data_IF_659375101609
#
_entry.id   IF_659375101609
#
_cell.length_a   1.000
_cell.length_b   1.000
_cell.length_c   1.000
_cell.angle_alpha   90.00
_cell.angle_beta   90.00
_cell.angle_gamma   90.00
#
_symmetry.space_group_name_H-M   'P 1'
#
loop_
_entity.id
_entity.type
_entity.pdbx_description
1 polymer ?
#
# COMPACT_ATOMS: atom_id res chain seq x y z
N UNK A 1 -37.09 -56.94 8.83
CA UNK A 1 -37.83 -57.59 10.21
C UNK A 1 -37.32 -56.86 11.56
N UNK A 2 -37.94 -56.70 12.08
CA UNK A 2 -37.85 -55.66 13.64
C UNK A 2 -36.60 -55.63 13.95
N UNK A 3 -36.64 -54.12 14.73
CA UNK A 3 -36.93 -53.76 16.09
C UNK A 3 -36.88 -52.24 16.34
N UNK A 4 -37.74 -52.11 16.94
CA UNK A 4 -38.18 -50.54 17.41
C UNK A 4 -37.28 -50.06 19.01
N UNK A 5 -36.65 -48.71 19.28
CA UNK A 5 -36.96 -47.72 20.02
C UNK A 5 -36.41 -46.66 19.83
N UNK A 6 -36.86 -45.65 20.14
CA UNK A 6 -37.92 -45.06 21.11
C UNK A 6 -37.08 -44.54 22.21
N UNK A 7 -37.33 -43.04 22.19
CA UNK A 7 -37.26 -42.38 23.75
C UNK A 7 -37.48 -40.38 23.20
N UNK A 8 -38.81 -40.32 23.19
CA UNK A 8 -39.31 -38.44 23.56
C UNK A 8 -38.55 -38.57 24.62
N UNK A 9 -38.57 -37.26 25.23
CA UNK A 9 -38.68 -36.20 26.45
C UNK A 9 -38.34 -35.16 26.08
N UNK A 10 -40.19 -34.46 25.93
CA UNK A 10 -40.43 -33.16 26.60
C UNK A 10 -40.16 -32.43 27.41
N UNK A 11 -40.31 -30.91 27.51
CA UNK A 11 -40.68 -29.99 28.05
C UNK A 11 -39.92 -29.10 29.50
N UNK A 12 -39.90 -28.40 30.28
CA UNK A 12 -41.08 -26.99 29.86
C UNK A 12 -40.36 -25.80 30.44
N UNK A 13 -41.02 -25.15 29.64
CA UNK A 13 -40.87 -23.38 29.37
C UNK A 13 -41.46 -23.00 30.63
N UNK A 14 -40.97 -22.40 31.80
CA UNK A 14 -41.55 -21.71 32.65
C UNK A 14 -40.56 -20.33 32.81
N UNK A 15 -41.49 -19.36 33.12
CA UNK A 15 -41.55 -17.66 33.19
C UNK A 15 -41.14 -17.04 34.38
N UNK A 16 -40.63 -16.03 34.36
CA UNK A 16 -40.93 -14.79 35.25
C UNK A 16 -40.20 -15.11 36.38
N UNK A 17 -39.12 -13.82 36.82
CA UNK A 17 -39.08 -13.29 38.32
C UNK A 17 -37.88 -12.60 38.08
N UNK A 18 -37.99 -10.84 37.87
CA UNK A 18 -37.36 -9.56 38.04
C UNK A 18 -37.74 -9.51 39.69
N UNK A 19 -37.32 -8.45 40.45
CA UNK A 19 -35.92 -7.85 40.32
C UNK A 19 -35.22 -7.98 41.67
N UNK A 20 -33.77 -7.33 41.92
CA UNK A 20 -33.25 -6.71 43.09
C UNK A 20 -31.85 -6.18 42.23
N UNK A 21 -31.21 -5.07 42.57
CA UNK A 21 -30.36 -3.93 42.65
C UNK A 21 -29.19 -4.33 43.08
N UNK A 22 -27.92 -3.98 42.76
CA UNK A 22 -26.92 -3.91 43.68
C UNK A 22 -25.51 -2.77 42.42
N UNK A 23 -26.53 -1.12 42.42
CA UNK A 23 -25.38 -0.88 43.12
C UNK A 23 -23.64 -0.92 42.86
N UNK A 24 -22.66 -0.65 41.74
CA UNK A 24 -21.51 -0.73 41.75
C UNK A 24 -20.63 0.04 40.75
N UNK A 25 -20.94 1.03 41.15
CA UNK A 25 -19.20 1.86 40.53
C UNK A 25 -18.89 1.95 38.68
N UNK A 26 -19.58 2.67 38.85
CA UNK A 26 -19.34 3.44 36.93
C UNK A 26 -18.31 4.55 37.45
N UNK A 27 -16.94 5.07 36.85
CA UNK A 27 -15.68 5.54 37.30
C UNK A 27 -16.06 6.48 35.71
N UNK A 28 -16.14 7.45 36.20
CA UNK A 28 -15.90 8.48 35.38
C UNK A 28 -14.96 8.61 35.07
N UNK A 29 -14.22 8.18 33.72
CA UNK A 29 -13.47 8.75 33.04
C UNK A 29 -14.15 10.19 32.53
N UNK A 30 -13.25 11.51 32.92
CA UNK A 30 -13.21 12.96 33.17
C UNK A 30 -12.64 13.18 32.06
N UNK A 31 -12.82 12.84 30.78
CA UNK A 31 -12.24 13.76 29.51
C UNK A 31 -11.61 15.21 30.12
N UNK A 32 -10.28 15.45 30.45
CA UNK A 32 -9.64 16.50 30.69
C UNK A 32 -9.54 17.68 29.66
N UNK A 33 -9.87 18.37 28.61
CA UNK A 33 -9.61 19.27 28.11
C UNK A 33 -8.63 20.40 28.82
N UNK A 34 -7.43 20.14 28.34
CA UNK A 34 -6.30 20.90 28.32
C UNK A 34 -6.55 22.49 27.55
N UNK A 35 -6.99 23.29 28.46
CA UNK A 35 -6.93 24.27 27.68
C UNK A 35 -5.58 24.63 27.68
N UNK A 36 -5.11 25.11 26.68
CA UNK A 36 -4.16 26.31 26.53
C UNK A 36 -4.44 27.78 26.69
N UNK A 37 -3.48 28.10 27.68
CA UNK A 37 -4.13 29.71 27.90
C UNK A 37 -3.12 30.81 27.04
N UNK A 38 -3.84 31.02 25.60
CA UNK A 38 -3.53 32.39 25.56
C UNK A 38 -3.12 33.75 26.34
N UNK A 39 -2.08 33.78 26.71
CA UNK A 39 -1.60 35.13 27.19
C UNK A 39 -1.26 36.35 25.83
N UNK A 40 -2.49 37.47 25.90
CA UNK A 40 -2.14 38.56 25.87
C UNK A 40 -1.47 39.20 26.66
N UNK A 41 -0.19 40.15 26.36
CA UNK A 41 0.26 41.31 26.76
C UNK A 41 0.94 41.77 25.47
N UNK A 42 0.48 42.97 24.91
CA UNK A 42 0.78 44.25 25.69
C UNK A 42 1.95 44.85 25.20
N UNK A 43 1.45 45.41 24.15
CA UNK A 43 2.51 46.97 24.29
C UNK A 43 3.62 47.36 24.84
N UNK A 44 4.82 47.64 23.98
CA UNK A 44 5.61 49.05 24.11
C UNK A 44 6.46 49.12 22.84
N UNK A 45 6.25 49.98 22.24
CA UNK A 45 7.54 50.75 21.46
C UNK A 45 8.41 51.53 22.17
N UNK A 46 9.67 51.76 21.60
CA UNK A 46 9.85 52.49 21.84
C UNK A 46 10.88 53.31 20.38
N UNK A 47 10.34 54.73 20.51
CA UNK A 47 10.56 55.56 19.16
C UNK A 47 12.00 56.29 19.96
N UNK A 48 12.92 56.03 18.94
CA UNK A 48 14.18 57.49 19.22
C UNK A 48 15.57 56.93 18.25
N UNK A 49 15.71 57.21 17.37
CA UNK A 49 16.29 58.90 16.76
C UNK A 49 17.91 59.05 17.24
N UNK A 50 18.49 58.58 15.94
CA UNK A 50 19.88 59.40 15.59
C UNK A 50 21.13 58.59 16.24
N UNK A 51 21.76 57.40 15.08
CA UNK A 51 22.96 58.20 14.61
C UNK A 51 23.49 57.83 13.11
N UNK A 52 23.61 58.99 12.39
CA UNK A 52 24.43 59.05 11.44
C UNK A 52 25.27 58.69 11.27
N UNK A 53 26.57 58.05 10.58
CA UNK A 53 27.60 58.46 10.34
C UNK A 53 27.98 58.25 8.84
N UNK A 54 28.39 59.28 8.33
CA UNK A 54 28.72 59.10 7.10
C UNK A 54 30.34 58.95 7.50
N UNK A 55 30.64 57.60 5.94
CA UNK A 55 31.84 57.51 6.01
C UNK A 55 31.99 57.75 4.04
N UNK A 56 32.32 59.24 3.55
CA UNK A 56 32.67 59.31 2.82
C UNK A 56 34.34 59.21 2.39
N UNK A 57 34.44 57.54 1.30
CA UNK A 57 35.38 57.80 0.48
C UNK A 57 35.10 57.17 -1.02
N UNK A 58 35.06 57.96 -1.27
CA UNK A 58 35.79 58.26 -2.96
C UNK A 58 35.98 57.12 -3.52
N UNK A 59 35.79 56.65 -4.86
CA UNK A 59 36.76 56.17 -5.93
C UNK A 59 36.98 54.42 -6.45
N UNK A 60 36.10 54.22 -7.50
CA UNK A 60 36.96 52.56 -7.68
C UNK A 60 36.07 52.53 -9.27
N UNK A 61 35.89 53.49 -9.96
CA UNK A 61 35.01 53.28 -11.12
C UNK A 61 36.32 51.94 -12.29
N UNK A 62 35.60 50.72 -11.59
CA UNK A 62 35.79 49.45 -12.81
C UNK A 62 34.50 49.44 -13.65
N UNK A 63 34.42 49.03 -14.70
CA UNK A 63 33.18 49.06 -15.33
C UNK A 63 33.23 47.79 -15.79
N UNK A 64 31.80 47.52 -14.99
CA UNK A 64 31.58 46.03 -14.84
C UNK A 64 30.21 45.80 -15.88
N UNK A 65 30.72 45.30 -16.75
CA UNK A 65 29.42 44.99 -18.28
C UNK A 65 28.54 44.34 -17.73
N UNK A 66 27.44 44.29 -18.22
CA UNK A 66 25.92 43.93 -18.13
C UNK A 66 26.37 42.13 -18.04
N UNK A 67 26.15 41.55 -17.02
CA UNK A 67 26.18 39.89 -17.18
C UNK A 67 24.37 39.89 -17.80
N UNK A 68 24.59 39.27 -18.78
CA UNK A 68 23.21 38.81 -19.49
C UNK A 68 22.89 37.66 -18.71
N UNK A 69 21.47 38.39 -18.70
CA UNK A 69 20.31 37.61 -17.96
C UNK A 69 20.75 35.81 -18.86
N UNK A 70 21.11 35.04 -17.72
CA UNK A 70 21.43 33.58 -17.93
C UNK A 70 19.81 33.24 -18.70
N UNK A 71 20.12 32.59 -19.47
CA UNK A 71 18.77 31.69 -20.16
C UNK A 71 18.38 30.23 -19.36
N UNK A 72 17.19 30.99 -18.58
CA UNK A 72 16.48 29.87 -18.15
C UNK A 72 16.16 29.15 -19.32
N UNK A 73 16.95 27.53 -19.06
CA UNK A 73 17.17 26.89 -20.09
C UNK A 73 15.20 26.17 -19.77
N UNK A 74 14.28 26.56 -20.88
CA UNK A 74 13.08 26.13 -20.87
C UNK A 74 12.99 25.07 -21.31
N UNK A 75 13.01 23.88 -20.19
CA UNK A 75 12.19 22.73 -20.53
C UNK A 75 13.21 21.89 -20.56
N UNK A 76 13.60 21.43 -19.58
CA UNK A 76 13.57 19.59 -19.73
C UNK A 76 12.75 19.06 -20.32
N UNK A 77 12.85 18.39 -21.32
CA UNK A 77 11.61 18.14 -22.42
C UNK A 77 10.75 16.77 -21.85
N UNK A 78 9.62 16.71 -22.39
CA UNK A 78 8.73 16.08 -21.95
C UNK A 78 8.94 14.53 -21.29
N UNK A 79 9.69 14.30 -22.29
CA UNK A 79 10.29 12.90 -22.14
C UNK A 79 11.14 13.06 -20.92
N UNK A 80 12.20 13.46 -20.30
CA UNK A 80 12.98 13.81 -19.29
C UNK A 80 12.39 13.33 -17.80
N UNK A 81 11.18 14.12 -18.15
CA UNK A 81 10.14 14.60 -16.78
C UNK A 81 9.07 12.97 -17.11
N UNK A 82 8.97 12.63 -17.70
CA UNK A 82 8.39 11.24 -17.54
C UNK A 82 8.86 9.90 -17.53
N UNK A 83 10.31 9.98 -17.27
CA UNK A 83 11.05 9.05 -16.97
C UNK A 83 12.02 8.94 -15.70
N UNK A 84 12.13 10.48 -15.10
CA UNK A 84 12.47 11.01 -13.90
C UNK A 84 11.17 10.40 -12.99
N UNK A 85 9.92 10.73 -13.33
CA UNK A 85 9.12 10.03 -12.86
C UNK A 85 8.61 8.59 -12.53
N UNK A 86 9.33 7.77 -13.61
CA UNK A 86 9.29 6.49 -13.37
C UNK A 86 10.47 6.05 -12.34
N UNK A 87 11.42 6.73 -12.43
CA UNK A 87 12.90 6.31 -11.43
C UNK A 87 12.74 6.30 -10.63
N UNK A 88 11.91 7.85 -10.44
CA UNK A 88 11.48 8.13 -8.74
C UNK A 88 10.33 6.61 -8.30
N UNK A 89 9.45 6.63 -9.25
CA UNK A 89 8.30 5.70 -8.30
C UNK A 89 9.14 3.69 -8.08
N UNK A 90 9.89 3.68 -9.35
CA UNK A 90 10.83 2.73 -9.41
C UNK A 90 11.63 2.62 -8.09
N UNK A 91 12.73 3.65 -7.53
CA UNK A 91 13.21 3.99 -6.25
C UNK A 91 12.43 3.95 -5.04
N UNK A 92 11.27 4.36 -5.08
CA UNK A 92 10.16 4.28 -3.97
C UNK A 92 9.58 2.56 -3.88
N UNK A 93 9.73 1.81 -5.06
CA UNK A 93 8.87 0.85 -4.47
C UNK A 93 10.47 -0.37 -4.64
N UNK A 94 11.47 -0.25 -5.12
CA UNK A 94 12.77 -0.88 -5.17
C UNK A 94 13.22 -0.41 -4.31
N UNK A 95 13.76 0.43 -3.22
CA UNK A 95 14.32 1.01 -2.24
C UNK A 95 15.75 0.95 -3.06
N UNK A 96 15.89 1.81 -3.99
CA UNK A 96 17.36 1.79 -4.16
C UNK A 96 17.81 2.77 -3.42
N UNK A 97 18.84 2.05 -3.17
CA UNK A 97 20.23 3.14 -2.29
C UNK A 97 21.17 4.11 -2.68
N UNK A 98 21.23 3.59 -4.01
CA UNK A 98 22.09 4.88 -5.05
C UNK A 98 21.47 6.07 -5.49
N UNK A 99 20.31 6.45 -5.00
CA UNK A 99 19.72 7.76 -5.03
C UNK A 99 20.46 8.48 -4.86
N UNK A 100 20.79 9.69 -5.80
CA UNK A 100 21.57 10.72 -5.42
C UNK A 100 20.64 11.72 -4.97
N UNK A 101 20.89 12.21 -3.92
CA UNK A 101 20.28 13.57 -2.96
C UNK A 101 19.65 14.42 -4.57
N UNK A 102 18.13 14.82 -4.94
CA UNK A 102 17.63 15.75 -5.72
C UNK A 102 16.38 15.47 -5.05
N UNK A 103 15.88 16.36 -5.87
CA UNK A 103 14.35 16.79 -5.44
C UNK A 103 13.20 15.58 -5.73
N UNK A 104 12.48 15.31 -5.53
CA UNK A 104 12.08 13.82 -6.41
C UNK A 104 10.79 14.91 -7.26
N UNK A 105 11.01 14.31 -8.29
CA UNK A 105 9.90 14.51 -9.68
C UNK A 105 8.43 14.67 -9.32
N UNK A 106 7.95 15.72 -10.10
CA UNK A 106 6.12 15.96 -9.73
C UNK A 106 5.44 14.70 -10.15
N UNK A 107 5.58 13.83 -11.38
CA UNK A 107 5.39 12.71 -12.03
C UNK A 107 5.74 11.35 -11.23
N UNK A 108 5.96 10.92 -9.41
CA UNK A 108 6.19 10.26 -9.12
C UNK A 108 5.20 9.44 -8.94
N UNK A 109 4.28 10.47 -8.08
CA UNK A 109 2.60 9.56 -7.84
C UNK A 109 1.69 9.22 -8.98
N UNK A 110 2.15 9.50 -10.50
CA UNK A 110 1.50 9.17 -11.52
C UNK A 110 2.06 8.10 -11.82
N UNK A 111 3.06 7.32 -11.44
CA UNK A 111 4.09 6.10 -12.40
C UNK A 111 3.94 4.74 -11.10
N UNK A 112 3.28 4.94 -9.81
CA UNK A 112 2.90 4.12 -8.61
C UNK A 112 2.12 3.03 -9.45
N UNK A 113 0.94 2.97 -9.97
CA UNK A 113 0.13 2.19 -9.93
C UNK A 113 0.48 1.36 -11.60
N UNK A 114 0.34 2.64 -12.76
CA UNK A 114 1.55 1.65 -13.81
C UNK A 114 2.38 0.84 -13.53
N UNK A 115 3.36 0.98 -12.58
CA UNK A 115 4.63 0.02 -12.23
C UNK A 115 3.88 -1.01 -11.35
N UNK A 116 2.85 -0.93 -10.94
CA UNK A 116 1.77 -2.36 -9.97
C UNK A 116 1.36 -2.98 -11.44
N UNK A 117 1.23 -2.35 -12.38
CA UNK A 117 0.89 -2.90 -13.64
C UNK A 117 1.72 -4.03 -14.55
N UNK A 118 2.98 -3.44 -14.65
CA UNK A 118 4.18 -3.95 -14.92
C UNK A 118 4.90 -5.31 -14.31
N UNK A 119 4.27 -4.53 -12.31
CA UNK A 119 4.73 -5.96 -11.69
C UNK A 119 4.00 -7.18 -11.91
N UNK A 120 2.56 -7.04 -12.50
CA UNK A 120 1.77 -7.94 -12.74
C UNK A 120 1.46 -8.65 -13.99
N UNK A 121 2.27 -7.87 -15.13
CA UNK A 121 2.61 -8.60 -16.25
C UNK A 121 4.28 -9.47 -16.33
N UNK A 122 4.80 -8.96 -15.20
CA UNK A 122 5.93 -10.11 -14.90
C UNK A 122 5.74 -10.42 -14.44
N UNK A 123 4.71 -11.18 -13.40
CA UNK A 123 4.12 -12.06 -12.68
C UNK A 123 3.59 -12.85 -13.32
N UNK A 124 2.60 -12.30 -14.38
CA UNK A 124 2.32 -13.46 -15.51
C UNK A 124 3.21 -14.24 -16.67
N UNK A 125 4.11 -13.35 -17.12
CA UNK A 125 5.42 -13.73 -17.80
C UNK A 125 6.26 -14.98 -17.23
N UNK A 126 6.17 -14.61 -16.09
CA UNK A 126 7.33 -15.90 -15.37
C UNK A 126 6.10 -17.17 -15.13
N UNK A 127 5.46 -17.16 -14.42
CA UNK A 127 4.41 -18.14 -14.53
C UNK A 127 3.99 -18.76 -16.00
N UNK A 128 3.89 -17.91 -16.83
CA UNK A 128 2.85 -18.99 -17.86
C UNK A 128 4.67 -19.69 -18.46
N UNK A 129 5.98 -18.87 -18.56
CA UNK A 129 7.11 -19.57 -18.88
C UNK A 129 7.69 -20.74 -18.03
N UNK A 130 7.27 -20.53 -16.57
CA UNK A 130 7.79 -21.60 -15.60
C UNK A 130 6.43 -22.53 -15.99
N UNK A 131 5.10 -22.42 -15.86
CA UNK A 131 4.24 -23.32 -16.63
C UNK A 131 4.93 -24.31 -17.97
N UNK A 132 4.49 -23.49 -19.11
CA UNK A 132 5.41 -24.27 -19.97
C UNK A 132 6.47 -24.91 -19.90
N UNK A 133 7.35 -24.73 -18.87
CA UNK A 133 8.71 -25.64 -18.76
C UNK A 133 8.03 -26.41 -17.79
N UNK A 134 7.68 -26.84 -16.49
CA UNK A 134 7.13 -27.52 -15.19
C UNK A 134 6.16 -28.30 -15.59
N UNK A 135 5.01 -27.71 -16.02
CA UNK A 135 3.76 -28.31 -16.22
C UNK A 135 3.02 -27.72 -15.06
N UNK A 136 1.84 -29.20 -14.70
CA UNK A 136 1.04 -29.55 -13.47
C UNK A 136 1.74 -30.61 -12.61
N UNK A 137 1.46 -30.72 -11.61
CA UNK A 137 1.93 -31.98 -10.86
C UNK A 137 0.31 -32.24 -9.92
N UNK A 138 0.03 -33.17 -9.89
CA UNK A 138 -1.13 -33.69 -9.35
C UNK A 138 -2.21 -32.46 -9.33
N UNK A 139 -2.53 -31.87 -10.70
CA UNK A 139 -3.63 -30.57 -10.45
C UNK A 139 -3.19 -28.87 -10.29
N UNK A 140 -1.72 -29.34 -9.35
CA UNK A 140 -1.62 -27.99 -8.63
C UNK A 140 -0.26 -27.70 -9.65
N UNK A 141 -0.15 -26.21 -9.57
CA UNK A 141 0.70 -25.21 -10.47
C UNK A 141 1.72 -24.89 -9.40
N UNK A 142 2.16 -25.88 -8.66
CA UNK A 142 3.52 -25.76 -7.44
C UNK A 142 4.64 -24.70 -7.82
N UNK A 143 5.11 -25.26 -8.90
CA UNK A 143 6.33 -25.04 -9.62
C UNK A 143 6.29 -22.93 -10.15
N UNK A 144 5.38 -23.34 -11.20
CA UNK A 144 5.04 -21.73 -11.59
C UNK A 144 4.59 -20.72 -10.46
N UNK A 145 3.98 -21.29 -9.53
CA UNK A 145 3.54 -20.48 -8.03
C UNK A 145 4.68 -19.82 -7.31
N UNK A 146 5.38 -20.61 -7.14
CA UNK A 146 6.78 -20.99 -6.58
C UNK A 146 7.43 -19.82 -7.55
N UNK A 147 7.83 -19.82 -8.81
CA UNK A 147 8.36 -18.67 -9.65
C UNK A 147 8.18 -17.35 -9.19
N UNK A 148 6.34 -17.20 -9.02
CA UNK A 148 6.41 -15.92 -9.19
C UNK A 148 6.61 -15.39 -7.12
N UNK A 149 6.37 -15.92 -6.55
CA UNK A 149 6.47 -15.75 -5.69
C UNK A 149 8.05 -15.69 -5.14
N UNK A 150 9.23 -16.27 -5.67
CA UNK A 150 10.88 -16.21 -5.89
C UNK A 150 10.59 -14.60 -6.60
N UNK A 151 10.16 -14.54 -7.85
CA UNK A 151 10.10 -13.17 -8.06
C UNK A 151 10.15 -11.99 -7.41
N UNK A 152 8.54 -11.94 -6.75
CA UNK A 152 8.27 -11.03 -6.19
C UNK A 152 8.82 -10.91 -4.52
N UNK A 153 9.56 -11.95 -4.23
CA UNK A 153 10.97 -12.12 -3.07
C UNK A 153 12.13 -11.43 -3.54
N UNK A 154 12.35 -11.43 -4.94
CA UNK A 154 13.59 -10.68 -5.29
C UNK A 154 13.51 -8.69 -5.63
N UNK A 155 12.38 -9.15 -5.98
CA UNK A 155 12.05 -7.29 -6.46
C UNK A 155 11.66 -6.76 -4.86
N UNK A 156 11.20 -7.50 -3.33
CA UNK A 156 10.57 -6.74 -2.97
C UNK A 156 11.09 -7.57 -1.20
N UNK A 157 11.53 -8.51 -1.16
CA UNK A 157 11.18 -9.54 -0.64
C UNK A 157 12.83 -8.66 1.16
N UNK A 158 14.18 -7.96 0.20
CA UNK A 158 15.40 -7.73 1.43
C UNK A 158 14.25 -6.38 2.10
N UNK A 159 13.06 -5.60 1.31
CA UNK A 159 12.78 -4.57 2.24
C UNK A 159 11.54 -4.99 2.68
N UNK A 160 10.97 -6.08 2.54
CA UNK A 160 10.03 -6.63 3.66
C UNK A 160 10.22 -7.31 4.43
N UNK A 161 11.18 -8.17 4.69
CA UNK A 161 12.10 -8.84 6.13
C UNK A 161 11.95 -7.41 6.75
N UNK A 162 12.70 -5.99 6.50
CA UNK A 162 13.17 -4.91 7.29
C UNK A 162 11.83 -4.02 7.49
N UNK A 163 11.06 -4.01 6.85
CA UNK A 163 9.64 -3.44 7.10
C UNK A 163 8.93 -3.86 8.24
N UNK A 164 8.87 -5.98 7.78
CA UNK A 164 8.01 -6.24 8.52
C UNK A 164 8.71 -6.72 9.77
N UNK A 165 9.80 -7.09 9.86
CA UNK A 165 10.32 -6.94 11.80
C UNK A 165 10.65 -5.65 12.16
N UNK A 166 10.09 -4.37 11.48
CA UNK A 166 10.45 -2.95 12.34
C UNK A 166 9.23 -3.02 12.80
N UNK A 167 7.91 -3.46 11.94
CA UNK A 167 6.67 -3.65 12.70
C UNK A 167 6.41 -4.27 13.69
N UNK A 168 7.00 -5.72 13.07
CA UNK A 168 6.41 -6.54 14.66
C UNK A 168 7.55 -5.89 15.54
N UNK A 169 8.64 -5.42 15.66
CA UNK A 169 9.74 -5.02 16.55
C UNK A 169 8.87 -4.17 17.54
N UNK A 170 8.15 -3.24 16.88
CA UNK A 170 7.41 -2.12 17.36
C UNK A 170 6.13 -2.44 17.83
N UNK A 171 5.47 -3.78 17.47
CA UNK A 171 3.97 -4.62 18.09
C UNK A 171 4.54 -5.28 19.47
N UNK A 172 5.87 -5.50 19.35
CA UNK A 172 6.30 -6.38 20.97
C UNK A 172 7.16 -5.26 22.00
N UNK A 173 7.65 -4.21 21.47
CA UNK A 173 7.68 -3.44 22.12
C UNK A 173 7.29 -2.26 22.68
N UNK A 174 6.25 -2.51 23.89
CA UNK A 174 5.25 -1.38 24.62
C UNK A 174 6.46 -0.28 25.10
N UNK A 175 7.19 0.36 24.64
CA UNK A 175 8.18 1.23 25.03
C UNK A 175 8.18 2.29 24.05
N UNK A 176 8.12 3.74 24.37
CA UNK A 176 7.86 4.90 23.48
C UNK A 176 8.69 5.33 23.11
N UNK A 177 10.10 4.82 22.83
CA UNK A 177 11.48 5.52 22.38
C UNK A 177 11.26 4.94 21.07
N UNK A 178 10.91 5.78 19.81
CA UNK A 178 11.03 5.08 18.74
C UNK A 178 12.63 6.09 18.48
N UNK A 179 13.68 5.17 18.58
CA UNK A 179 15.30 5.30 17.98
C UNK A 179 14.64 5.03 16.52
N UNK A 180 14.37 6.36 15.40
CA UNK A 180 14.43 6.05 14.05
C UNK A 180 15.42 5.42 13.63
N UNK A 181 15.17 4.47 13.54
CA UNK A 181 16.95 3.68 13.18
C UNK A 181 16.66 3.89 11.42
N UNK A 182 17.93 4.70 11.05
CA UNK A 182 17.71 4.80 9.63
C UNK A 182 18.20 4.20 8.72
N UNK A 183 17.51 4.32 7.28
CA UNK A 183 17.30 3.18 6.52
C UNK A 183 19.16 2.49 6.66
N UNK A 184 19.93 3.41 6.98
CA UNK A 184 21.66 3.11 7.20
C UNK A 184 21.92 1.36 8.09
N UNK A 185 20.56 0.84 8.06
CA UNK A 185 21.25 -0.50 8.97
C UNK A 185 20.66 -1.28 8.37
N UNK A 186 20.69 -1.04 6.36
CA UNK A 186 20.47 -1.88 5.20
C UNK A 186 21.80 -2.91 6.04
N UNK A 187 22.95 -2.80 6.22
CA UNK A 187 23.56 -3.98 6.62
C UNK A 187 23.79 -5.05 7.81
N UNK A 188 22.79 -4.70 8.38
CA UNK A 188 21.83 -5.20 9.89
C UNK A 188 21.80 -6.86 9.45
N UNK A 189 22.77 -7.60 10.33
CA UNK A 189 22.23 -9.26 9.80
C UNK A 189 20.66 -9.07 10.21
N UNK A 190 20.54 -9.91 9.41
CA UNK A 190 18.49 -10.30 9.28
C UNK A 190 18.14 -11.18 10.48
N UNK A 191 17.71 -10.44 11.21
CA UNK A 191 17.14 -10.98 12.50
C UNK A 191 16.28 -12.14 12.28
N UNK A 192 16.56 -12.93 13.28
CA UNK A 192 15.53 -14.30 13.01
C UNK A 192 14.25 -14.23 12.88
N UNK A 193 12.93 -13.28 13.48
CA UNK A 193 11.93 -12.71 13.38
C UNK A 193 11.88 -11.87 11.86
N UNK A 194 12.40 -11.55 11.40
CA UNK A 194 12.28 -10.62 10.01
C UNK A 194 12.48 -11.69 9.32
N UNK A 195 13.14 -12.71 9.03
CA UNK A 195 13.28 -14.40 8.32
C UNK A 195 11.95 -14.69 8.47
N UNK A 196 11.89 -15.33 9.47
CA UNK A 196 10.22 -16.22 10.13
C UNK A 196 9.07 -15.66 9.16
N UNK A 197 8.74 -13.74 9.33
CA UNK A 197 7.52 -13.10 8.59
C UNK A 197 7.78 -13.39 7.38
N UNK A 198 9.11 -13.38 6.72
CA UNK A 198 9.23 -13.31 5.40
C UNK A 198 8.64 -14.50 4.47
N UNK A 199 9.18 -15.43 5.44
CA UNK A 199 8.85 -17.00 4.92
C UNK A 199 7.49 -17.65 5.30
N UNK A 200 6.89 -16.76 6.42
CA UNK A 200 5.43 -16.95 6.21
C UNK A 200 4.50 -16.35 5.36
N UNK A 201 5.34 -14.95 4.98
CA UNK A 201 4.20 -14.21 3.67
C UNK A 201 4.53 -14.85 2.46
N UNK A 202 5.56 -15.47 2.08
CA UNK A 202 5.96 -16.11 1.10
C UNK A 202 5.20 -17.22 0.95
N UNK A 203 4.95 -18.10 2.17
CA UNK A 203 4.43 -19.49 2.52
C UNK A 203 2.69 -18.74 1.92
N UNK A 204 2.02 -17.93 2.60
CA UNK A 204 0.73 -17.33 2.22
C UNK A 204 0.61 -17.16 1.08
N UNK A 205 1.93 -16.40 0.59
CA UNK A 205 0.99 -16.05 -1.36
C UNK A 205 1.32 -17.32 -1.74
N UNK A 206 2.16 -18.10 -1.51
CA UNK A 206 2.41 -19.09 -2.75
C UNK A 206 1.27 -20.37 -2.34
N UNK A 207 0.82 -20.56 -1.28
CA UNK A 207 -0.10 -20.92 -0.41
C UNK A 207 -1.74 -20.68 -1.88
N UNK A 208 -1.58 -19.38 -1.60
CA UNK A 208 -2.60 -18.45 -2.14
C UNK A 208 -3.02 -18.75 -3.67
N UNK A 209 -1.66 -18.36 -4.33
CA UNK A 209 -1.72 -18.71 -5.69
C UNK A 209 -1.71 -19.76 -6.14
N UNK A 210 -1.40 -21.27 -5.54
CA UNK A 210 -1.42 -22.56 -6.21
C UNK A 210 -2.89 -23.08 -5.88
N UNK A 211 -3.78 -22.38 -4.85
CA UNK A 211 -5.18 -22.58 -4.61
C UNK A 211 -5.96 -21.97 -5.40
N UNK A 212 -5.70 -21.37 -6.40
CA UNK A 212 -6.70 -21.00 -7.64
C UNK A 212 -6.85 -22.15 -8.44
N UNK A 213 -8.18 -22.38 -8.51
CA UNK A 213 -8.55 -23.47 -8.78
C UNK A 213 -8.41 -22.90 -10.83
N UNK A 214 -8.40 -24.32 -11.52
CA UNK A 214 -8.61 -25.10 -12.70
C UNK A 214 -9.70 -24.09 -13.45
N UNK A 215 -10.33 -22.97 -14.28
CA UNK A 215 -11.31 -23.38 -14.75
C UNK A 215 -11.44 -23.87 -16.14
N UNK A 216 -12.27 -24.75 -16.82
CA UNK A 216 -12.27 -24.76 -17.80
C UNK A 216 -14.08 -25.29 -18.19
N UNK A 217 -14.73 -24.94 -19.31
CA UNK A 217 -14.07 -23.69 -20.34
C UNK A 217 -14.05 -22.66 -19.91
N UNK A 218 -12.79 -21.63 -19.93
CA UNK A 218 -12.28 -20.34 -19.28
C UNK A 218 -12.96 -19.24 -20.23
N UNK A 219 -13.42 -19.61 -21.52
CA UNK A 219 -13.80 -18.29 -22.60
C UNK A 219 -15.12 -18.08 -22.16
N UNK A 220 -15.63 -16.87 -22.23
CA UNK A 220 -16.86 -16.24 -22.56
C UNK A 220 -17.49 -16.89 -23.74
N UNK A 221 -18.86 -17.32 -23.20
CA UNK A 221 -19.98 -17.66 -24.30
C UNK A 221 -19.69 -17.17 -25.54
N UNK A 222 -20.51 -17.42 -26.81
CA UNK A 222 -20.38 -16.79 -27.94
C UNK A 222 -20.93 -15.24 -28.20
N UNK A 223 -22.17 -15.75 -27.51
CA UNK A 223 -23.12 -14.48 -27.11
C UNK A 223 -22.85 -13.75 -26.09
N UNK A 224 -21.33 -13.78 -25.48
CA UNK A 224 -21.01 -12.42 -24.21
C UNK A 224 -20.09 -11.30 -25.27
N UNK A 225 -20.16 -10.00 -24.90
CA UNK A 225 -19.43 -8.96 -25.87
C UNK A 225 -17.88 -9.26 -25.16
N UNK A 226 -17.71 -9.77 -24.22
CA UNK A 226 -16.31 -10.08 -23.92
C UNK A 226 -15.41 -11.24 -25.25
N UNK A 227 -16.57 -11.95 -25.87
CA UNK A 227 -15.75 -12.83 -26.84
C UNK A 227 -15.16 -12.14 -28.23
N UNK A 228 -15.83 -10.80 -28.53
CA UNK A 228 -14.91 -9.95 -29.39
C UNK A 228 -13.90 -9.33 -28.70
N UNK A 229 -13.48 -9.29 -27.14
CA UNK A 229 -12.20 -8.34 -26.47
C UNK A 229 -11.62 -9.89 -26.38
N UNK A 230 -11.51 -10.91 -26.68
CA UNK A 230 -10.50 -12.42 -26.26
C UNK A 230 -8.73 -12.12 -25.58
N UNK A 231 -8.57 -10.81 -26.72
CA UNK A 231 -7.21 -10.79 -26.31
C UNK A 231 -7.23 -9.89 -24.82
N UNK A 232 -8.13 -9.09 -24.49
CA UNK A 232 -7.91 -8.40 -23.28
C UNK A 232 -8.65 -9.16 -21.72
N UNK A 233 -8.76 -10.36 -22.03
CA UNK A 233 -9.61 -11.10 -21.62
C UNK A 233 -9.01 -12.49 -20.66
N UNK A 234 -8.02 -12.33 -19.96
CA UNK A 234 -6.97 -13.32 -19.83
C UNK A 234 -7.29 -14.30 -18.77
N UNK A 235 -6.97 -15.54 -18.81
CA UNK A 235 -7.31 -17.10 -18.06
C UNK A 235 -7.35 -16.61 -16.47
N UNK A 236 -8.43 -16.88 -15.84
CA UNK A 236 -8.65 -16.87 -14.37
C UNK A 236 -7.95 -16.78 -13.91
N UNK A 237 -6.48 -17.34 -13.57
CA UNK A 237 -5.22 -17.52 -13.20
C UNK A 237 -4.65 -16.39 -12.50
N UNK A 238 -4.80 -15.42 -14.18
CA UNK A 238 -3.75 -14.86 -14.92
C UNK A 238 -4.11 -13.60 -14.40
N UNK A 239 -5.95 -13.34 -13.76
CA UNK A 239 -5.98 -12.03 -13.65
C UNK A 239 -5.85 -11.28 -12.25
N UNK A 240 -5.70 -12.71 -11.18
CA UNK A 240 -5.41 -12.21 -9.68
C UNK A 240 -3.69 -12.12 -9.80
N UNK A 241 -2.87 -12.44 -10.64
CA UNK A 241 -1.46 -12.11 -10.88
C UNK A 241 -1.05 -10.80 -11.77
N UNK A 242 -2.53 -10.09 -12.26
CA UNK A 242 -2.37 -9.31 -12.63
C UNK A 242 -2.83 -7.49 -11.93
N UNK A 243 -4.23 -8.10 -10.80
CA UNK A 243 -4.86 -7.00 -10.49
C UNK A 243 -3.99 -7.14 -8.66
N UNK A 244 -3.61 -8.48 -8.25
CA UNK A 244 -2.89 -8.52 -7.07
C UNK A 244 -1.70 -7.12 -6.40
N UNK A 245 -0.41 -7.22 -7.82
CA UNK A 245 0.19 -6.16 -7.80
C UNK A 245 -0.35 -4.62 -8.18
N UNK A 246 -0.98 -4.75 -8.61
CA UNK A 246 -1.78 -3.11 -8.88
C UNK A 246 -2.49 -2.37 -8.02
N UNK A 247 -3.33 -3.26 -7.07
CA UNK A 247 -4.04 -3.28 -5.97
C UNK A 247 -2.60 -2.99 -5.07
N UNK A 248 -1.91 -3.79 -4.57
CA UNK A 248 -0.92 -3.01 -3.73
C UNK A 248 -0.25 -2.04 -3.93
N UNK A 249 0.24 -1.38 -5.33
CA UNK A 249 1.01 -0.40 -5.43
C UNK A 249 -0.38 0.83 -5.38
N UNK A 250 -1.85 0.79 -5.23
CA UNK A 250 -2.66 1.63 -5.28
C UNK A 250 -2.69 1.92 -3.15
N UNK A 251 -2.66 0.61 -2.65
CA UNK A 251 -2.36 0.40 -1.41
C UNK A 251 -1.51 1.52 -0.92
N UNK A 252 -0.08 1.58 -1.20
CA UNK A 252 0.99 2.14 -1.21
C UNK A 252 0.52 3.78 -1.38
N UNK A 253 -0.32 4.06 -2.51
CA UNK A 253 -1.03 5.41 -2.50
C UNK A 253 -1.92 6.32 -1.41
N UNK A 254 -2.47 5.08 -1.41
CA UNK A 254 -3.64 5.02 -0.62
C UNK A 254 -3.03 5.31 1.24
N UNK A 255 -1.73 5.02 1.70
CA UNK A 255 -1.31 4.48 2.96
C UNK A 255 -0.55 6.15 2.99
N UNK A 256 -0.44 6.94 1.67
CA UNK A 256 0.85 8.35 1.31
C UNK A 256 -0.46 9.06 1.82
N UNK A 257 -1.75 9.03 1.50
CA UNK A 257 -2.83 10.08 1.16
C UNK A 257 -3.74 9.88 3.10
N UNK A 258 -3.32 8.84 4.19
CA UNK A 258 -4.10 8.94 5.11
C UNK A 258 -2.75 9.71 6.35
N UNK A 259 -1.73 9.61 6.01
CA UNK A 259 -0.46 9.91 6.64
C UNK A 259 0.16 11.30 6.57
N UNK A 260 0.25 11.90 7.80
CA UNK A 260 1.70 13.02 8.04
C UNK A 260 2.77 11.98 7.87
N UNK A 261 3.76 12.48 7.54
CA UNK A 261 5.08 12.05 7.23
C UNK A 261 5.72 11.65 8.39
N UNK A 262 6.49 10.86 8.63
CA UNK A 262 7.05 10.56 9.88
C UNK A 262 8.31 11.74 10.31
N UNK A 263 9.21 12.23 11.37
CA UNK A 263 10.02 13.01 11.25
C UNK A 263 11.47 12.44 10.67
N UNK A 264 11.33 11.66 10.23
CA UNK A 264 12.15 10.75 9.53
C UNK A 264 12.36 10.01 8.47
N UNK A 265 10.86 10.35 7.45
CA UNK A 265 10.89 9.80 6.53
C UNK A 265 11.84 10.21 5.39
N UNK A 266 12.03 9.40 4.96
CA UNK A 266 13.12 9.83 3.39
C UNK A 266 12.25 10.91 2.18
N UNK A 267 12.77 11.45 1.87
CA UNK A 267 12.39 12.53 1.05
C UNK A 267 11.93 12.33 0.16
N UNK A 268 11.63 10.98 -0.67
CA UNK A 268 10.13 10.11 -1.58
C UNK A 268 9.46 10.05 -0.77
N UNK A 269 9.23 9.46 0.16
CA UNK A 269 8.03 9.28 1.29
C UNK A 269 7.56 10.47 1.65
N UNK A 270 8.17 11.64 1.67
CA UNK A 270 8.22 13.02 2.07
C UNK A 270 7.40 13.41 1.02
N UNK A 271 7.83 13.48 -0.39
CA UNK A 271 7.34 14.08 -1.60
C UNK A 271 5.53 13.12 -1.87
N UNK A 272 5.67 11.78 -1.95
CA UNK A 272 4.80 10.95 -1.81
C UNK A 272 3.32 11.56 -0.79
N UNK A 273 3.43 11.85 0.14
CA UNK A 273 2.78 11.92 0.95
C UNK A 273 2.50 13.07 0.75
N UNK A 274 3.06 14.44 0.66
CA UNK A 274 2.98 16.02 0.48
C UNK A 274 2.17 16.02 -0.85
N UNK A 275 2.37 15.02 -2.37
CA UNK A 275 2.08 15.30 -3.08
C UNK A 275 0.66 14.52 -3.50
N UNK A 276 -0.30 13.70 -3.05
CA UNK A 276 -0.93 12.60 -2.35
C UNK A 276 -2.17 13.48 -2.32
N UNK A 277 -3.46 13.53 -2.95
CA UNK A 277 -4.88 14.13 -2.33
C UNK A 277 -5.86 13.11 -2.62
N UNK A 278 -7.01 13.12 -2.16
CA UNK A 278 -8.16 12.21 -2.23
C UNK A 278 -8.17 12.41 -3.68
N UNK A 279 -8.25 13.35 -4.37
CA UNK A 279 -8.83 13.56 -5.53
C UNK A 279 -7.56 12.54 -6.42
N UNK A 280 -6.56 12.57 -6.41
CA UNK A 280 -5.74 11.97 -7.02
C UNK A 280 -5.68 10.25 -7.01
N UNK A 281 -5.74 10.00 -5.53
CA UNK A 281 -6.02 8.58 -5.07
C UNK A 281 -6.81 7.66 -5.79
N UNK A 282 -8.24 8.80 -6.04
CA UNK A 282 -9.56 8.31 -6.07
C UNK A 282 -8.79 8.03 -7.92
N UNK A 283 -8.31 8.91 -8.68
CA UNK A 283 -8.29 9.04 -10.12
C UNK A 283 -7.25 8.15 -9.99
N UNK A 284 -6.21 7.40 -9.65
CA UNK A 284 -5.47 5.99 -9.69
C UNK A 284 -6.49 5.20 -8.92
N UNK A 285 -7.26 4.69 -8.13
CA UNK A 285 -8.09 3.29 -8.78
C UNK A 285 -8.90 3.57 -9.53
N UNK A 286 -9.38 4.24 -10.51
CA UNK A 286 -10.16 3.91 -11.96
C UNK A 286 -9.36 2.50 -12.49
N UNK A 287 -8.16 2.72 -12.95
CA UNK A 287 -7.45 1.43 -13.42
C UNK A 287 -8.11 -0.27 -12.47
N UNK A 288 -7.61 -0.05 -11.42
CA UNK A 288 -7.69 -1.49 -10.74
C UNK A 288 -9.18 -1.84 -10.39
N UNK A 289 -9.88 -0.92 -10.63
CA UNK A 289 -11.62 -0.74 -10.49
C UNK A 289 -12.12 -1.28 -11.42
N UNK A 290 -11.85 -0.79 -12.48
CA UNK A 290 -12.17 -0.69 -13.90
C UNK A 290 -11.82 -2.63 -13.93
N UNK A 291 -10.61 -2.74 -14.26
CA UNK A 291 -9.93 -4.14 -14.80
C UNK A 291 -10.67 -5.34 -13.40
N UNK A 292 -11.13 -4.85 -12.15
CA UNK A 292 -11.82 -5.64 -11.62
C UNK A 292 -13.16 -5.93 -11.80
N UNK A 293 -13.55 -5.06 -12.16
CA UNK A 293 -15.33 -5.21 -12.56
C UNK A 293 -15.10 -5.82 -13.79
N UNK A 294 -14.29 -5.41 -14.93
CA UNK A 294 -14.24 -6.63 -16.31
C UNK A 294 -14.01 -7.84 -15.90
N UNK A 295 -12.70 -7.99 -15.26
CA UNK A 295 -11.91 -9.91 -14.75
C UNK A 295 -12.92 -10.13 -14.19
N UNK A 296 -13.79 -9.84 -13.03
CA UNK A 296 -14.77 -10.76 -12.28
C UNK A 296 -16.59 -10.58 -12.37
N UNK A 297 -16.42 -10.18 -13.66
CA UNK A 297 -17.82 -9.82 -14.00
C UNK A 297 -18.61 -11.27 -14.10
N UNK A 298 -19.79 -11.36 -14.43
CA UNK A 298 -20.50 -12.60 -14.40
C UNK A 298 -21.41 -12.63 -14.58
N UNK A 299 -22.20 -12.77 -16.01
CA UNK A 299 -23.06 -12.55 -16.86
C UNK A 299 -23.95 -11.23 -16.45
N UNK A 300 -23.15 -10.17 -16.57
CA UNK A 300 -23.26 -8.55 -16.75
C UNK A 300 -23.81 -8.10 -15.15
N UNK A 301 -23.04 -8.66 -14.06
CA UNK A 301 -23.38 -8.26 -13.19
C UNK A 301 -21.71 -7.91 -12.25
N UNK A 302 -21.56 -6.47 -12.40
CA UNK A 302 -19.86 -6.07 -12.14
C UNK A 302 -19.74 -5.68 -10.57
N UNK A 303 -21.54 -6.41 -9.70
CA UNK A 303 -21.08 -6.25 -8.31
C UNK A 303 -19.78 -6.89 -7.79
N UNK A 304 -19.58 -7.91 -8.04
CA UNK A 304 -18.32 -8.44 -7.63
C UNK A 304 -17.25 -8.24 -7.60
N UNK A 305 -16.23 -7.58 -8.52
CA UNK A 305 -15.70 -6.92 -8.31
C UNK A 305 -15.82 -5.50 -7.60
N UNK A 306 -16.63 -4.89 -7.16
CA UNK A 306 -16.93 -3.82 -6.71
C UNK A 306 -16.82 -4.34 -5.26
N UNK A 307 -17.47 -5.44 -4.87
CA UNK A 307 -17.31 -5.88 -3.25
C UNK A 307 -15.43 -6.29 -3.28
N UNK A 308 -15.04 -7.33 -4.04
CA UNK A 308 -13.32 -7.52 -4.26
C UNK A 308 -12.60 -5.83 -3.62
N UNK A 309 -12.83 -4.69 -4.73
CA UNK A 309 -12.41 -3.25 -4.41
C UNK A 309 -12.71 -2.84 -3.09
N UNK A 310 -13.94 -3.13 -2.30
CA UNK A 310 -14.24 -2.23 -1.22
C UNK A 310 -13.59 -3.68 -0.17
N UNK A 311 -13.61 -4.52 -0.26
CA UNK A 311 -12.70 -5.59 0.51
C UNK A 311 -11.42 -5.47 0.86
N UNK A 312 -10.34 -4.78 -0.61
CA UNK A 312 -8.95 -4.29 -0.46
C UNK A 312 -9.02 -3.02 0.43
N UNK A 313 -9.92 -2.34 0.28
CA UNK A 313 -9.90 -0.84 0.82
C UNK A 313 -9.73 -0.98 1.76
N UNK A 314 -10.67 -1.44 2.37
CA UNK A 314 -10.92 -1.79 3.85
C UNK A 314 -9.53 -2.49 4.58
N UNK A 315 -9.23 -3.26 3.82
CA UNK A 315 -7.72 -3.87 4.50
C UNK A 315 -6.79 -3.09 4.43
N UNK A 316 -6.74 -2.14 3.45
CA UNK A 316 -5.64 -1.30 3.21
C UNK A 316 -5.80 -0.35 4.10
N UNK A 317 -6.78 0.37 4.04
CA UNK A 317 -7.05 0.96 4.97
C UNK A 317 -7.23 1.57 6.38
N UNK A 318 -7.06 -0.03 6.90
CA UNK A 318 -7.14 0.09 8.35
C UNK A 318 -6.05 -0.41 8.53
N UNK A 319 -4.94 -0.83 7.43
CA UNK A 319 -3.67 -1.48 7.90
C UNK A 319 -3.03 0.10 7.86
N UNK A 320 -2.98 0.89 7.21
CA UNK A 320 -2.66 2.17 6.66
C UNK A 320 -2.68 2.79 7.83
N UNK A 321 -3.97 3.15 8.50
CA UNK A 321 -4.29 3.87 9.63
C UNK A 321 -3.34 2.93 11.12
N UNK A 322 -3.23 1.44 11.08
CA UNK A 322 -3.11 1.31 11.57
C UNK A 322 -1.33 1.41 12.14
N UNK A 323 -0.49 1.19 11.18
CA UNK A 323 1.25 1.65 10.90
C UNK A 323 1.11 2.84 10.88
N UNK A 324 0.28 4.34 10.63
CA UNK A 324 0.61 5.29 10.62
C UNK A 324 0.73 5.77 12.17
N UNK A 325 -0.23 4.87 13.02
CA UNK A 325 -0.36 6.01 14.50
C UNK A 325 0.67 5.24 15.28
N UNK A 326 0.86 3.76 14.49
CA UNK A 326 1.88 3.17 15.73
C UNK A 326 3.49 3.57 15.36
N UNK A 327 3.92 3.90 14.48
CA UNK A 327 5.02 4.49 13.72
C UNK A 327 5.31 6.08 14.15
N UNK A 328 3.76 7.03 14.44
CA UNK A 328 4.08 7.95 14.62
C UNK A 328 4.06 8.97 13.27
N UNK A 329 3.53 8.34 12.24
CA UNK A 329 3.60 8.91 10.56
C UNK A 329 3.86 7.61 9.89
N UNK A 330 3.50 8.26 8.40
CA UNK A 330 4.05 7.34 7.32
C UNK A 330 5.98 7.52 7.26
N UNK A 331 6.52 6.26 7.03
CA UNK A 331 7.65 5.47 6.35
C UNK A 331 7.41 5.28 4.96
N UNK A 332 8.84 5.20 4.93
CA UNK A 332 8.69 3.81 3.50
C UNK A 332 8.34 2.34 4.08
N UNK A 333 8.57 2.32 4.89
CA UNK A 333 8.62 0.87 5.42
C UNK A 333 7.02 0.97 5.49
N UNK A 334 6.47 1.82 6.49
CA UNK A 334 4.99 1.28 6.76
C UNK A 334 3.88 1.88 5.03
N UNK A 335 4.54 2.36 3.96
CA UNK A 335 4.08 2.83 2.96
C UNK A 335 3.95 0.81 1.67
N UNK A 336 5.26 0.73 2.40
CA UNK A 336 5.40 -0.61 1.15
C UNK A 336 4.62 -2.02 1.94
N UNK A 337 4.96 -1.83 3.41
CA UNK A 337 3.91 -2.59 4.08
C UNK A 337 2.36 -3.02 3.96
N UNK A 338 1.80 -1.69 4.17
CA UNK A 338 0.69 -1.71 2.98
C UNK A 338 0.30 -1.86 1.99
N UNK A 339 0.79 -1.77 1.31
CA UNK A 339 0.72 -2.39 0.07
C UNK A 339 1.08 -3.91 -0.27
N UNK A 340 1.99 -4.74 0.63
CA UNK A 340 2.03 -5.71 0.37
C UNK A 340 0.74 -6.64 1.37
N UNK A 341 0.45 -5.69 2.26
CA UNK A 341 -0.97 -6.02 3.02
C UNK A 341 -2.07 -5.86 1.86
N UNK A 342 -2.02 -5.15 1.23
CA UNK A 342 -3.17 -4.50 0.37
C UNK A 342 -3.00 -6.00 -0.95
N UNK A 343 -2.28 -6.38 -1.51
CA UNK A 343 -1.49 -7.37 -2.17
C UNK A 343 -2.40 -8.50 -2.24
N UNK A 344 -1.90 -9.26 -0.69
CA UNK A 344 -2.30 -10.30 -0.16
C UNK A 344 -3.33 -10.34 0.13
N UNK A 345 -4.32 -8.92 0.93
CA UNK A 345 -5.46 -8.90 1.08
C UNK A 345 -6.68 -9.09 -0.26
N UNK A 346 -5.82 -8.89 -1.17
CA UNK A 346 -6.85 -9.30 -2.59
C UNK A 346 -6.72 -10.89 -3.05
N UNK A 347 -5.35 -11.04 -2.70
CA UNK A 347 -5.30 -12.64 -2.78
C UNK A 347 -6.39 -13.31 -2.38
N UNK A 348 -6.66 -12.95 -1.30
CA UNK A 348 -7.33 -13.81 0.35
C UNK A 348 -8.47 -13.67 -0.41
N UNK A 349 -8.56 -12.38 -0.39
CA UNK A 349 -10.28 -12.12 -0.61
C UNK A 349 -10.80 -12.68 -2.23
N UNK A 350 -9.86 -12.59 -3.30
CA UNK A 350 -10.48 -13.33 -4.30
C UNK A 350 -10.53 -14.84 -4.25
N UNK A 351 -9.64 -15.43 -3.39
CA UNK A 351 -9.81 -16.75 -2.64
C UNK A 351 -11.52 -16.96 -2.19
N UNK A 352 -11.76 -16.42 -1.54
CA UNK A 352 -12.85 -16.11 -0.67
C UNK A 352 -14.11 -16.44 -1.34
N UNK A 353 -14.04 -15.76 -2.46
CA UNK A 353 -15.07 -14.85 -3.37
C UNK A 353 -15.35 -15.94 -4.53
N UNK A 354 -14.27 -16.97 -4.72
CA UNK A 354 -13.96 -17.85 -5.78
C UNK A 354 -15.12 -18.55 -6.46
N UNK A 355 -16.24 -19.09 -5.29
CA UNK A 355 -17.16 -19.65 -5.71
C UNK A 355 -18.32 -18.68 -6.11
N UNK A 356 -18.69 -17.44 -6.62
CA UNK A 356 -18.98 -16.42 -6.39
C UNK A 356 -18.37 -16.12 -8.01
N UNK A 357 -17.56 -15.66 -7.90
CA UNK A 357 -17.04 -15.87 -9.59
C UNK A 357 -16.77 -16.97 -10.26
N UNK A 358 -16.78 -17.87 -9.83
CA UNK A 358 -16.83 -19.32 -11.08
C UNK A 358 -18.15 -20.47 -10.85
N UNK A 359 -18.94 -20.66 -9.69
CA UNK A 359 -19.38 -21.54 -9.60
C UNK A 359 -21.21 -20.83 -9.64
#
# INVERSE_FOLDING_TARGET
MNVRMGIMAELPLRTRGQPKTATGVMERVRWRCRRVPSRHAATRRPSSVYHQRVVEESFGESGMSPESPMPITPGASRTVRILDGMRDAAALLLLDPARRPGEPSAALVRWVVPLGLLVGLAWAATFRGAWRLYGEVGGLRLLPALAVVVLEALLTGRYLTLALSHVADTLDRASPNPEVRQLDDLGAPVRLRGALILVLLVLVQWTLIVSIPVVNPWWPPPDDWRSVFNFLYPQPIYRPLLLAPLWGRWSILLAASIGRTAPGADALTAAACGRMTPARLLRQAVVPLLLSCIYFSRERNFLIGAFMALGVLTVSYLSAVALARRCGGQTRITLLATGQIGQIGFLAIYRALWGHIYL
#
